data_IF_992236304629
#
_entry.id   IF_992236304629
#
_cell.length_a   1.000
_cell.length_b   1.000
_cell.length_c   1.000
_cell.angle_alpha   90.00
_cell.angle_beta   90.00
_cell.angle_gamma   90.00
#
_symmetry.space_group_name_H-M   'P 1'
#
loop_
_entity.id
_entity.type
_entity.pdbx_description
1 polymer ?
#
# COMPACT_ATOMS: atom_id res chain seq x y z
N UNK A 1 -18.53 18.00 10.10
CA UNK A 1 -16.93 17.11 11.00
C UNK A 1 -16.42 16.76 10.00
N UNK A 2 -15.40 16.63 8.77
CA UNK A 2 -15.03 16.52 7.88
C UNK A 2 -15.04 14.81 7.79
N UNK A 3 -15.62 14.11 6.86
CA UNK A 3 -15.75 12.31 6.75
C UNK A 3 -14.24 11.82 6.62
N UNK A 4 -13.56 12.94 5.91
CA UNK A 4 -11.87 12.27 5.22
C UNK A 4 -11.05 12.42 6.45
N UNK A 5 -11.31 12.82 7.77
CA UNK A 5 -10.66 13.09 8.73
C UNK A 5 -10.89 12.13 9.84
N UNK A 6 -12.26 11.14 10.15
CA UNK A 6 -13.01 10.37 10.91
C UNK A 6 -12.02 9.07 11.05
N UNK A 7 -11.60 9.10 12.42
CA UNK A 7 -11.11 7.71 12.78
C UNK A 7 -11.76 6.67 12.98
N UNK A 8 -11.48 5.29 12.13
CA UNK A 8 -12.39 4.47 12.11
C UNK A 8 -11.45 3.08 13.11
N UNK A 9 -11.67 1.96 13.06
CA UNK A 9 -11.29 0.81 13.72
C UNK A 9 -9.87 0.40 13.08
N UNK A 10 -9.78 0.27 11.59
CA UNK A 10 -8.61 0.19 11.00
C UNK A 10 -7.32 1.78 10.97
N UNK A 11 -8.31 2.86 10.98
CA UNK A 11 -7.53 3.82 10.55
C UNK A 11 -7.22 4.59 12.73
N UNK A 12 -6.93 4.20 13.45
CA UNK A 12 -6.49 3.95 14.95
C UNK A 12 -5.32 5.11 15.22
N UNK A 13 -5.65 6.19 14.48
CA UNK A 13 -4.42 7.48 14.56
C UNK A 13 -4.55 7.81 16.17
N UNK A 14 -5.64 7.83 16.84
CA UNK A 14 -5.61 8.38 18.17
C UNK A 14 -4.42 7.30 18.99
N UNK A 15 -4.28 6.31 18.42
CA UNK A 15 -3.34 4.99 19.03
C UNK A 15 -2.08 5.87 19.98
N UNK A 16 -1.57 5.43 20.93
CA UNK A 16 -0.57 5.59 21.47
C UNK A 16 1.26 5.97 20.65
N UNK A 17 0.86 4.34 19.83
CA UNK A 17 2.15 4.29 18.93
C UNK A 17 2.10 5.31 17.90
N UNK A 18 0.74 5.44 17.63
CA UNK A 18 0.61 6.51 16.35
C UNK A 18 0.75 7.78 16.42
N UNK A 19 0.15 8.11 17.60
CA UNK A 19 0.39 9.44 18.27
C UNK A 19 2.04 10.21 18.75
N UNK A 20 2.47 8.94 19.42
CA UNK A 20 4.15 8.80 19.40
C UNK A 20 4.78 9.27 17.98
N UNK A 21 4.50 8.39 17.37
CA UNK A 21 5.39 8.42 15.74
C UNK A 21 5.19 9.96 15.27
N UNK A 22 4.22 10.36 15.48
CA UNK A 22 3.30 11.81 14.68
C UNK A 22 4.41 12.96 15.53
N UNK A 23 4.19 12.71 16.70
CA UNK A 23 5.23 13.63 17.64
C UNK A 23 6.98 13.56 17.34
N UNK A 24 7.46 12.06 17.36
CA UNK A 24 8.78 12.08 17.66
C UNK A 24 9.22 12.69 15.68
N UNK A 25 8.03 12.80 14.90
CA UNK A 25 8.55 13.19 13.45
C UNK A 25 8.17 14.45 13.22
N UNK A 26 7.70 14.92 14.10
CA UNK A 26 7.36 16.37 14.34
C UNK A 26 6.68 16.95 13.00
N UNK A 27 5.85 16.14 12.57
CA UNK A 27 5.04 16.34 11.00
C UNK A 27 4.00 17.20 11.36
N UNK A 28 3.17 17.27 12.30
CA UNK A 28 2.33 18.59 12.30
C UNK A 28 2.81 20.17 12.17
N UNK A 29 4.44 20.26 12.57
CA UNK A 29 4.84 22.01 12.15
C UNK A 29 5.50 22.09 10.68
N UNK A 30 5.35 20.82 10.18
CA UNK A 30 5.75 21.40 8.42
C UNK A 30 4.08 21.97 7.70
N UNK A 31 4.48 22.37 6.79
CA UNK A 31 3.36 23.04 5.85
C UNK A 31 2.70 21.71 5.65
N UNK A 32 1.25 22.00 4.37
CA UNK A 32 0.71 20.59 4.52
C UNK A 32 1.21 19.92 3.40
N UNK A 33 1.86 20.91 2.20
CA UNK A 33 2.59 19.65 0.96
C UNK A 33 3.82 19.21 1.51
N UNK A 34 4.73 19.39 2.62
CA UNK A 34 6.17 18.97 3.06
C UNK A 34 5.49 17.66 3.97
N UNK A 35 4.74 17.79 4.84
CA UNK A 35 3.78 16.80 5.86
C UNK A 35 3.23 15.85 5.27
N UNK A 36 2.57 15.79 4.13
CA UNK A 36 2.18 14.83 3.31
C UNK A 36 2.74 14.24 2.39
N UNK A 37 3.95 14.63 1.99
CA UNK A 37 5.20 14.26 1.36
C UNK A 37 6.25 13.21 2.63
N UNK A 38 6.74 14.14 3.71
CA UNK A 38 6.80 13.66 5.03
C UNK A 38 6.54 11.89 5.47
N UNK A 39 5.25 12.12 5.49
CA UNK A 39 4.72 10.96 5.85
C UNK A 39 4.45 10.07 4.35
N UNK A 40 4.45 10.42 3.18
CA UNK A 40 4.25 9.42 1.95
C UNK A 40 5.95 8.60 2.33
N UNK A 41 6.79 9.61 2.18
CA UNK A 41 8.50 9.16 2.24
C UNK A 41 8.78 7.81 3.23
N UNK A 42 8.14 8.67 4.59
CA UNK A 42 8.16 7.23 5.76
C UNK A 42 7.50 5.86 5.38
N UNK A 43 6.23 5.73 4.81
CA UNK A 43 5.66 4.85 4.81
C UNK A 43 6.00 4.07 3.75
N UNK A 44 6.85 4.90 2.01
CA UNK A 44 7.32 4.06 1.68
C UNK A 44 8.47 3.52 2.20
N UNK A 45 9.62 4.42 2.34
CA UNK A 45 10.80 3.65 2.54
C UNK A 45 11.27 3.08 3.97
N UNK A 46 10.08 3.48 5.12
CA UNK A 46 10.51 3.09 6.06
C UNK A 46 9.82 1.78 6.89
N UNK A 47 8.82 1.45 6.02
CA UNK A 47 7.95 0.47 6.03
C UNK A 47 7.68 -0.24 5.10
N UNK A 48 8.42 -1.75 5.11
CA UNK A 48 9.26 -2.06 3.69
C UNK A 48 7.94 -3.28 3.45
N UNK A 49 8.33 -3.50 1.70
CA UNK A 49 7.40 -4.26 1.03
C UNK A 49 6.89 -5.20 1.63
N UNK A 50 6.33 -6.11 1.80
CA UNK A 50 5.35 -7.84 2.40
C UNK A 50 4.17 -7.59 2.79
N UNK A 51 4.05 -9.17 2.99
CA UNK A 51 2.72 -9.73 3.42
C UNK A 51 2.20 -9.44 4.49
N UNK A 52 1.25 -8.90 5.49
CA UNK A 52 0.75 -9.49 6.60
C UNK A 52 -0.47 -10.03 6.60
N UNK A 53 -0.44 -10.79 7.82
CA UNK A 53 -1.52 -11.56 8.31
C UNK A 53 -2.73 -11.59 7.32
N UNK A 54 -3.30 -9.95 7.71
CA UNK A 54 -4.90 -9.89 6.98
C UNK A 54 -4.49 -8.46 6.46
N UNK A 55 -5.76 -8.36 5.18
CA UNK A 55 -6.33 -6.77 4.73
C UNK A 55 -6.61 -5.91 6.15
N UNK A 56 -7.77 -6.46 6.74
CA UNK A 56 -7.97 -5.81 7.92
C UNK A 56 -7.47 -5.70 9.78
N UNK A 57 -5.95 -5.48 9.01
CA UNK A 57 -5.68 -5.37 10.65
C UNK A 57 -5.43 -3.84 10.92
N UNK A 58 -5.56 -3.00 11.71
CA UNK A 58 -5.64 -1.58 12.27
C UNK A 58 -4.04 -0.86 11.58
N UNK A 59 -3.81 0.60 12.08
CA UNK A 59 -2.57 1.01 11.61
C UNK A 59 -1.51 0.45 12.60
N UNK A 60 -2.10 0.92 14.11
CA UNK A 60 -0.72 0.36 14.88
C UNK A 60 -0.07 -1.25 14.60
N UNK A 61 -1.03 -2.03 14.02
CA UNK A 61 -0.40 -3.27 13.94
C UNK A 61 0.78 -3.18 12.87
N UNK A 62 0.04 -2.43 11.50
CA UNK A 62 1.11 -2.42 10.68
C UNK A 62 2.12 -1.50 10.71
N UNK A 63 1.94 -0.52 11.54
CA UNK A 63 2.99 0.26 12.14
C UNK A 63 4.41 -0.86 12.84
N UNK A 64 3.58 -1.66 13.84
CA UNK A 64 4.18 -2.29 14.73
C UNK A 64 5.08 -3.32 13.44
N UNK A 65 4.37 -4.30 12.84
CA UNK A 65 5.10 -4.85 11.95
C UNK A 65 6.26 -4.78 10.96
N UNK A 66 6.33 -3.20 10.80
CA UNK A 66 7.07 -2.73 10.01
C UNK A 66 7.13 -2.90 8.61
N UNK A 67 6.15 -3.57 7.91
CA UNK A 67 6.09 -4.38 6.44
C UNK A 67 4.74 -3.92 6.50
N UNK A 68 4.29 -3.89 5.16
CA UNK A 68 2.94 -4.36 4.28
C UNK A 68 3.20 -3.78 2.96
N UNK A 69 1.75 -4.21 2.40
CA UNK A 69 1.30 -4.33 0.82
C UNK A 69 0.50 -2.86 0.33
N UNK A 70 -0.49 -3.04 -0.46
CA UNK A 70 -1.13 -1.79 -0.72
C UNK A 70 -1.95 -1.61 0.45
N UNK A 71 -2.91 -2.85 0.46
CA UNK A 71 -4.09 -1.74 1.37
C UNK A 71 -3.54 -1.63 2.98
N UNK A 72 -2.64 -2.80 3.41
CA UNK A 72 -2.29 -2.54 5.00
C UNK A 72 -1.11 -1.11 4.96
N UNK A 73 -0.29 -0.92 3.79
CA UNK A 73 0.06 -0.04 4.11
C UNK A 73 -0.99 1.43 4.06
N UNK A 74 -1.77 1.36 2.72
CA UNK A 74 -2.42 2.17 2.44
C UNK A 74 -2.90 2.85 3.60
N UNK A 75 -3.42 1.89 4.80
CA UNK A 75 -4.36 1.83 6.37
C UNK A 75 -3.42 2.28 7.05
N UNK A 76 -2.13 2.57 6.93
CA UNK A 76 -1.09 3.26 7.88
C UNK A 76 -1.01 4.68 7.04
N UNK A 77 -0.76 4.84 6.21
CA UNK A 77 -0.81 6.13 5.69
C UNK A 77 -2.03 6.80 5.85
N UNK A 78 -3.23 6.84 5.33
CA UNK A 78 -4.51 7.11 6.04
C UNK A 78 -4.70 7.75 7.18
N UNK A 79 -4.26 6.62 8.53
CA UNK A 79 -4.08 6.92 9.54
C UNK A 79 -3.38 7.83 10.43
N UNK A 80 -2.08 7.91 9.63
CA UNK A 80 -0.48 8.77 9.78
C UNK A 80 -1.31 10.54 9.39
N UNK A 81 -2.19 10.48 7.72
CA UNK A 81 -2.64 11.68 7.28
C UNK A 81 -3.62 12.01 7.97
N UNK A 82 -4.23 11.54 8.68
CA UNK A 82 -5.37 12.01 9.16
C UNK A 82 -5.38 12.59 10.76
N UNK A 83 -4.53 11.27 11.08
CA UNK A 83 -3.88 12.28 12.89
C UNK A 83 -3.13 13.34 12.43
N UNK A 84 -3.00 13.82 11.34
CA UNK A 84 -2.00 15.32 11.45
C UNK A 84 -2.55 16.02 10.47
N UNK A 85 -4.03 15.75 10.31
CA UNK A 85 -5.00 16.89 9.60
C UNK A 85 -5.40 17.00 8.78
N UNK A 86 -4.64 15.68 7.65
CA UNK A 86 -4.97 15.22 6.14
C UNK A 86 -6.28 14.75 5.49
N UNK A 87 -7.30 15.48 5.03
CA UNK A 87 -7.95 14.60 4.69
C UNK A 87 -7.96 13.70 3.77
N UNK A 88 -8.07 12.29 3.72
CA UNK A 88 -7.78 11.73 2.78
C UNK A 88 -9.46 10.13 2.47
N UNK A 89 -9.07 9.36 1.21
CA UNK A 89 -9.56 8.69 1.42
C UNK A 89 -9.23 7.33 0.28
N UNK A 90 -9.94 6.55 0.17
CA UNK A 90 -9.08 5.25 -0.56
C UNK A 90 -9.99 4.96 -1.41
N UNK A 91 -9.31 4.07 -2.74
CA UNK A 91 -9.68 3.80 -3.95
C UNK A 91 -9.68 2.23 -4.14
N UNK A 92 -10.35 2.03 -4.53
CA UNK A 92 -10.42 0.20 -4.13
C UNK A 92 -10.95 -0.33 -5.82
N UNK A 93 -9.94 -1.49 -6.17
CA UNK A 93 -9.65 -2.47 -7.45
C UNK A 93 -9.32 -3.44 -7.15
N UNK A 94 -9.09 -4.19 -8.41
CA UNK A 94 -8.73 -5.75 -8.41
C UNK A 94 -7.08 -5.33 -9.60
N UNK A 95 -6.22 -6.05 -9.09
CA UNK A 95 -5.36 -6.36 -10.15
C UNK A 95 -4.99 -7.85 -10.88
N UNK A 96 -4.63 -8.07 -11.84
CA UNK A 96 -4.24 -9.03 -12.44
C UNK A 96 -3.07 -9.76 -11.45
N UNK A 97 -3.43 -11.18 -10.87
CA UNK A 97 -2.38 -11.91 -10.06
C UNK A 97 -1.23 -11.98 -11.22
N UNK A 98 -0.80 -11.54 -12.45
CA UNK A 98 0.14 -11.56 -13.14
C UNK A 98 1.42 -10.53 -12.46
N UNK A 99 0.89 -10.12 -11.78
CA UNK A 99 1.60 -8.53 -10.99
C UNK A 99 1.90 -9.06 -10.21
N UNK A 100 1.91 -10.52 -9.28
CA UNK A 100 2.36 -10.83 -8.30
C UNK A 100 3.44 -12.01 -8.67
N UNK A 101 3.41 -12.53 -9.82
CA UNK A 101 4.67 -13.39 -10.33
C UNK A 101 5.83 -12.68 -9.89
N UNK A 102 6.48 -13.84 -8.91
CA UNK A 102 8.04 -13.56 -8.33
C UNK A 102 7.88 -13.44 -7.11
N UNK A 103 6.67 -12.52 -6.42
CA UNK A 103 6.63 -12.22 -5.22
C UNK A 103 5.90 -13.72 -5.11
N UNK A 104 4.71 -14.13 -5.52
CA UNK A 104 3.74 -15.60 -5.74
C UNK A 104 4.65 -16.40 -6.36
N UNK A 105 5.29 -17.85 -5.82
CA UNK A 105 5.38 -18.69 -7.19
C UNK A 105 5.31 -20.33 -6.27
N UNK A 106 5.18 -20.67 -7.48
CA UNK A 106 4.83 -22.52 -7.42
C UNK A 106 3.23 -22.57 -7.70
N UNK A 107 3.02 -23.44 -5.99
CA UNK A 107 2.01 -23.60 -5.69
C UNK A 107 0.89 -22.02 -5.00
N UNK A 108 1.56 -21.23 -4.32
CA UNK A 108 0.75 -19.89 -3.87
C UNK A 108 0.03 -19.15 -5.19
N UNK A 109 0.91 -19.17 -6.25
CA UNK A 109 0.77 -18.21 -7.72
C UNK A 109 -0.54 -19.53 -8.58
N UNK A 110 -0.27 -20.96 -8.45
CA UNK A 110 -1.11 -21.41 -9.10
C UNK A 110 -2.52 -21.39 -8.35
N UNK A 111 -2.61 -21.38 -6.89
CA UNK A 111 -3.61 -21.19 -5.90
C UNK A 111 -4.52 -19.87 -5.72
N UNK A 112 -3.67 -18.86 -6.33
CA UNK A 112 -4.17 -17.58 -6.45
C UNK A 112 -5.45 -17.23 -6.40
N UNK A 113 -6.29 -16.10 -6.80
CA UNK A 113 -7.32 -16.13 -7.03
C UNK A 113 -6.71 -15.35 -8.84
N UNK A 114 -7.65 -15.04 -9.30
CA UNK A 114 -7.36 -14.65 -10.90
C UNK A 114 -7.00 -12.88 -10.85
N UNK A 115 -7.78 -11.99 -9.58
CA UNK A 115 -8.01 -10.87 -9.85
C UNK A 115 -8.00 -10.18 -8.22
N UNK A 116 -6.72 -10.21 -7.47
CA UNK A 116 -5.86 -9.86 -6.55
C UNK A 116 -7.05 -8.00 -5.96
N UNK A 117 -7.10 -8.18 -4.68
CA UNK A 117 -7.86 -7.07 -4.32
C UNK A 117 -6.58 -5.69 -3.97
N UNK A 118 -6.67 -4.99 -4.68
CA UNK A 118 -5.93 -3.76 -4.43
C UNK A 118 -6.59 -2.52 -4.14
N UNK A 119 -5.77 -1.38 -4.14
CA UNK A 119 -6.31 -0.04 -3.55
C UNK A 119 -4.92 1.13 -3.38
N UNK A 120 -5.01 2.16 -3.59
CA UNK A 120 -4.26 3.36 -3.49
C UNK A 120 -5.42 4.37 -2.40
N UNK A 121 -4.56 5.01 -2.29
CA UNK A 121 -5.21 6.43 -1.13
C UNK A 121 -5.09 7.20 -2.19
N UNK A 122 -5.91 8.09 -2.21
CA UNK A 122 -6.30 9.75 -2.58
C UNK A 122 -6.35 10.63 -1.59
N UNK A 123 -5.05 11.26 -1.78
CA UNK A 123 -4.95 12.87 -0.48
C UNK A 123 -5.48 14.42 -1.28
N UNK A 124 -6.12 14.95 0.14
CA UNK A 124 -6.28 16.27 -0.39
C UNK A 124 -5.33 17.10 0.17
N UNK A 125 -4.41 17.98 -0.97
CA UNK A 125 -3.38 18.88 -1.29
C UNK A 125 -4.12 20.49 -1.03
N UNK A 126 -3.95 21.48 -0.97
CA UNK A 126 -4.79 22.56 -1.52
C UNK A 126 -6.01 22.59 -2.28
N UNK A 127 -6.79 21.68 -1.27
CA UNK A 127 -8.15 21.62 -2.52
C UNK A 127 -8.40 20.94 -3.78
N UNK A 128 -7.13 20.11 -4.13
CA UNK A 128 -6.98 19.12 -4.79
C UNK A 128 -6.58 17.96 -4.85
N UNK A 129 -7.00 16.64 -5.09
CA UNK A 129 -6.43 15.44 -4.85
C UNK A 129 -6.00 14.48 -5.48
N UNK A 130 -4.74 13.50 -5.34
CA UNK A 130 -3.74 13.46 -5.66
C UNK A 130 -4.05 11.95 -5.44
N UNK A 131 -4.07 11.06 -6.62
CA UNK A 131 -3.82 9.45 -6.26
C UNK A 131 -2.33 8.84 -5.77
N UNK A 132 -2.32 8.35 -4.67
CA UNK A 132 -1.30 7.75 -4.70
C UNK A 132 -0.40 6.38 -4.19
N UNK A 133 -0.27 5.56 -4.98
CA UNK A 133 -0.12 4.13 -4.78
C UNK A 133 1.38 4.14 -4.89
N UNK A 134 2.01 4.36 -5.35
CA UNK A 134 3.61 4.20 -5.16
C UNK A 134 4.39 4.12 -3.91
N UNK A 135 3.72 4.47 -2.92
CA UNK A 135 4.25 4.30 -1.61
C UNK A 135 4.37 2.69 -0.99
N UNK A 136 3.99 1.72 -2.40
CA UNK A 136 3.80 0.36 -1.93
C UNK A 136 5.02 -0.35 -1.85
N UNK A 137 6.22 -0.08 -2.78
CA UNK A 137 7.37 -0.32 -2.50
C UNK A 137 8.32 0.57 -2.09
N UNK A 138 9.27 -0.29 -1.08
CA UNK A 138 10.10 0.94 -0.62
C UNK A 138 11.21 0.84 -1.96
N UNK A 139 11.78 2.13 -1.67
CA UNK A 139 12.89 2.39 -2.74
C UNK A 139 14.20 1.21 -2.89
N UNK A 140 14.51 0.97 -1.78
CA UNK A 140 15.45 -0.49 -1.47
C UNK A 140 15.24 -1.40 -2.69
N UNK A 141 13.68 -1.97 -2.02
CA UNK A 141 13.28 -3.11 -3.12
C UNK A 141 13.05 -2.78 -4.60
N UNK A 142 12.72 -1.69 -5.32
CA UNK A 142 12.20 -1.48 -6.27
C UNK A 142 13.78 -1.28 -7.03
N UNK A 143 14.77 -1.19 -5.83
CA UNK A 143 16.56 0.03 -7.04
C UNK A 143 16.60 -1.83 -7.31
N UNK A 144 17.01 -2.80 -6.36
CA UNK A 144 17.09 -4.29 -6.66
C UNK A 144 16.37 -4.81 -7.54
N UNK A 145 15.31 -4.21 -7.41
CA UNK A 145 14.51 -5.31 -8.95
C UNK A 145 14.96 -4.23 -10.24
N UNK A 146 15.04 -3.28 -10.29
CA UNK A 146 15.71 -2.25 -11.25
C UNK A 146 17.27 -3.22 -11.82
N UNK A 147 17.92 -3.40 -10.78
CA UNK A 147 19.33 -4.11 -10.71
C UNK A 147 19.17 -5.62 -11.44
N UNK A 148 18.19 -6.76 -11.09
CA UNK A 148 17.85 -7.65 -11.57
C UNK A 148 17.15 -7.94 -12.92
N UNK A 149 16.38 -6.37 -13.26
CA UNK A 149 16.15 -6.60 -14.45
C UNK A 149 16.51 -5.61 -15.66
N UNK A 150 18.05 -5.31 -15.20
CA UNK A 150 18.73 -4.18 -15.82
C UNK A 150 18.59 -4.20 -17.32
N UNK A 151 17.87 -5.17 -17.99
CA UNK A 151 18.18 -5.46 -19.54
C UNK A 151 16.49 -5.35 -19.98
N UNK A 152 15.51 -4.43 -18.73
CA UNK A 152 14.01 -4.43 -19.08
C UNK A 152 14.27 -3.15 -19.69
N UNK A 153 13.43 -3.03 -20.83
CA UNK A 153 13.30 -1.66 -21.61
C UNK A 153 12.02 -1.63 -22.23
N UNK A 154 10.85 -0.60 -21.31
CA UNK A 154 9.34 -0.07 -21.83
C UNK A 154 8.80 -0.99 -20.29
N UNK A 155 7.69 -1.21 -20.76
CA UNK A 155 6.62 -2.09 -19.66
C UNK A 155 7.21 -3.42 -19.02
N UNK A 156 7.02 -2.88 -17.72
CA UNK A 156 7.19 -4.41 -16.96
C UNK A 156 5.93 -4.83 -15.61
N UNK A 157 5.96 -6.24 -15.72
CA UNK A 157 4.82 -6.75 -14.90
C UNK A 157 5.23 -8.08 -13.79
N UNK A 158 5.08 -7.90 -12.92
CA UNK A 158 5.53 -9.01 -11.75
C UNK A 158 6.31 -8.46 -10.30
N UNK A 159 6.60 -8.82 -9.93
CA UNK A 159 7.06 -8.30 -8.48
C UNK A 159 6.78 -7.61 -7.66
N UNK A 160 5.72 -7.32 -7.85
CA UNK A 160 4.30 -6.54 -7.32
C UNK A 160 4.81 -5.20 -7.59
N UNK A 161 4.92 -5.16 -9.51
CA UNK A 161 4.93 -3.69 -9.71
C UNK A 161 4.67 -4.42 -11.42
N UNK A 162 3.35 -3.16 -11.58
CA UNK A 162 3.23 -2.91 -12.89
C UNK A 162 3.20 -1.46 -13.45
N UNK A 163 4.25 -1.63 -14.19
CA UNK A 163 4.29 0.33 -14.86
C UNK A 163 5.18 -0.09 -16.42
N UNK A 164 4.62 1.56 -17.80
CA UNK A 164 5.27 1.79 -18.35
C UNK A 164 6.31 1.34 -18.37
N UNK A 165 7.36 1.85 -17.73
CA UNK A 165 8.54 1.97 -17.60
C UNK A 165 9.20 1.47 -16.37
N UNK A 166 10.36 0.92 -16.34
CA UNK A 166 10.53 0.09 -15.06
C UNK A 166 11.74 0.85 -14.63
N UNK A 167 12.13 1.70 -15.28
CA UNK A 167 14.20 2.49 -14.94
C UNK A 167 13.21 3.66 -14.32
N UNK A 168 12.60 4.19 -14.86
CA UNK A 168 11.81 5.55 -14.50
C UNK A 168 10.55 5.69 -13.71
N UNK A 169 9.52 5.06 -13.19
CA UNK A 169 8.34 5.42 -12.44
C UNK A 169 8.49 6.22 -12.11
N UNK A 170 6.77 6.65 -11.98
CA UNK A 170 6.84 7.87 -11.35
C UNK A 170 6.60 7.82 -9.56
N UNK A 171 7.54 7.82 -8.73
CA UNK A 171 7.11 6.83 -7.47
C UNK A 171 7.87 8.33 -6.26
N UNK A 172 7.56 9.60 -6.61
CA UNK A 172 8.02 10.54 -5.39
C UNK A 172 6.91 11.51 -5.80
N UNK A 173 6.36 11.67 -4.87
CA UNK A 173 5.49 12.88 -4.54
C UNK A 173 6.09 14.37 -4.57
N UNK A 174 5.22 15.04 -5.52
CA UNK A 174 6.11 16.33 -5.45
C UNK A 174 4.70 17.29 -5.93
N UNK A 175 3.17 17.16 -5.41
CA UNK A 175 2.21 17.58 -6.25
C UNK A 175 1.72 16.73 -7.90
N UNK A 176 1.94 15.54 -7.33
CA UNK A 176 1.79 14.60 -8.41
C UNK A 176 0.98 13.61 -8.35
N UNK A 177 0.25 12.50 -9.10
CA UNK A 177 -0.09 11.33 -9.06
C UNK A 177 1.04 10.23 -9.30
N UNK A 178 1.11 9.00 -7.84
CA UNK A 178 2.22 8.38 -8.00
C UNK A 178 1.79 7.01 -8.15
N UNK A 179 2.12 6.25 -9.20
CA UNK A 179 1.75 4.81 -9.66
C UNK A 179 2.85 3.91 -9.77
N UNK A 180 2.66 2.96 -9.45
CA UNK A 180 3.79 1.79 -9.65
C UNK A 180 3.38 0.01 -9.48
N UNK A 181 1.49 0.16 -9.73
CA UNK A 181 0.70 -1.21 -10.09
C UNK A 181 -0.30 -0.90 -10.90
N UNK A 182 -0.49 0.68 -11.31
CA UNK A 182 -1.68 1.09 -11.93
C UNK A 182 -2.05 0.29 -13.20
N UNK A 183 -0.86 -0.21 -13.94
CA UNK A 183 -1.00 -0.98 -15.19
C UNK A 183 -1.61 -2.30 -15.21
N UNK A 184 -1.79 -2.65 -13.94
CA UNK A 184 -2.22 -4.33 -13.43
C UNK A 184 -3.54 -4.59 -13.21
N UNK A 185 -4.41 -2.97 -13.19
CA UNK A 185 -5.64 -3.01 -12.83
C UNK A 185 -6.81 -3.20 -14.11
N UNK A 186 -7.77 -3.98 -13.07
CA UNK A 186 -8.56 -4.83 -13.92
C UNK A 186 -10.15 -4.62 -13.86
N UNK A 187 -10.35 -4.00 -12.71
CA UNK A 187 -11.74 -3.92 -12.11
C UNK A 187 -11.94 -2.22 -10.94
N UNK A 188 -12.30 -1.41 -11.38
CA UNK A 188 -12.81 -0.28 -10.44
C UNK A 188 -13.93 -0.49 -9.85
N UNK A 189 -13.73 -0.19 -8.26
CA UNK A 189 -14.77 -0.27 -7.16
C UNK A 189 -14.95 0.95 -6.92
N UNK A 190 -14.19 2.16 -7.41
CA UNK A 190 -14.61 3.30 -6.68
C UNK A 190 -14.26 3.90 -5.48
N UNK A 191 -14.69 4.59 -5.09
CA UNK A 191 -14.00 5.73 -3.79
C UNK A 191 -14.88 5.66 -2.85
N UNK A 192 -13.93 5.71 -1.42
CA UNK A 192 -14.53 5.04 -0.20
C UNK A 192 -14.01 5.83 1.08
N UNK A 193 -14.86 6.30 2.10
CA UNK A 193 -14.11 7.35 2.73
C UNK A 193 -13.23 6.45 3.83
N UNK A 194 -13.10 5.04 4.10
CA UNK A 194 -12.23 4.17 4.85
C UNK A 194 -11.51 3.42 4.06
N UNK A 195 -10.77 2.31 4.80
CA UNK A 195 -10.73 0.99 4.46
C UNK A 195 -11.86 0.09 4.76
N UNK A 196 -12.01 0.31 6.30
CA UNK A 196 -13.07 -0.21 6.77
C UNK A 196 -14.47 -0.64 5.81
N UNK A 197 -14.81 0.42 5.13
CA UNK A 197 -15.95 0.59 4.27
C UNK A 197 -15.57 -0.35 3.28
N UNK A 198 -14.37 0.22 2.11
CA UNK A 198 -14.11 -0.82 1.34
C UNK A 198 -14.39 -1.97 1.43
N UNK A 199 -13.38 -3.08 2.50
CA UNK A 199 -13.37 -4.18 3.07
C UNK A 199 -14.64 -4.69 3.38
N UNK A 200 -15.90 -4.07 3.92
CA UNK A 200 -16.56 -4.81 4.17
C UNK A 200 -17.28 -4.88 2.69
N UNK A 201 -17.42 -4.01 1.80
CA UNK A 201 -18.05 -4.61 0.44
C UNK A 201 -17.08 -5.34 -0.46
N UNK A 202 -15.82 -5.17 -0.33
CA UNK A 202 -15.17 -5.63 -1.67
C UNK A 202 -13.71 -6.40 -0.98
N UNK A 203 -13.85 -6.85 0.47
CA UNK A 203 -12.56 -8.01 0.80
C UNK A 203 -12.87 -8.50 -0.06
N UNK A 204 -11.59 -9.24 -0.14
CA UNK A 204 -10.90 -10.55 -0.79
C UNK A 204 -11.48 -11.83 -0.15
N UNK A 205 -12.69 -12.28 -0.85
CA UNK A 205 -13.74 -13.74 0.07
C UNK A 205 -12.14 -14.66 -0.20
N UNK A 206 -11.65 -15.09 0.64
CA UNK A 206 -10.93 -16.66 0.82
C UNK A 206 -11.65 -17.77 1.60
N UNK A 207 -12.02 -19.06 1.24
CA UNK A 207 -12.63 -19.44 2.01
C UNK A 207 -11.44 -19.77 3.29
N UNK A 208 -12.14 -20.76 4.59
CA UNK A 208 -11.35 -20.81 5.47
C UNK A 208 -10.07 -21.62 5.98
N UNK A 209 -9.59 -22.71 4.22
CA UNK A 209 -9.09 -23.15 4.51
C UNK A 209 -7.78 -22.37 3.47
N UNK A 210 -8.48 -21.49 2.48
CA UNK A 210 -7.58 -20.87 1.69
C UNK A 210 -6.70 -19.70 2.58
N UNK A 211 -7.36 -18.79 3.60
CA UNK A 211 -6.99 -18.12 4.74
C UNK A 211 -6.12 -18.47 5.44
N UNK A 212 -6.35 -19.86 6.28
CA UNK A 212 -5.58 -20.02 6.84
C UNK A 212 -4.15 -20.34 6.23
N UNK A 213 -4.30 -21.35 5.24
CA UNK A 213 -3.02 -21.76 4.43
C UNK A 213 -2.45 -20.53 3.78
N UNK A 214 -2.73 -19.26 3.78
CA UNK A 214 -2.20 -18.15 3.85
C UNK A 214 -1.20 -17.58 5.09
N UNK A 215 -1.88 -17.23 5.98
CA UNK A 215 -1.56 -16.82 7.05
C UNK A 215 0.06 -17.54 7.87
N UNK A 216 -0.56 -18.68 7.33
CA UNK A 216 0.64 -19.84 8.13
C UNK A 216 1.76 -20.49 7.43
N UNK A 217 1.31 -19.64 5.99
CA UNK A 217 2.25 -21.02 4.81
C UNK A 217 2.75 -19.79 3.64
N UNK A 218 1.60 -19.01 3.10
CA UNK A 218 1.58 -18.45 1.95
C UNK A 218 2.33 -17.19 1.97
N UNK A 219 1.80 -16.43 2.74
CA UNK A 219 2.68 -15.13 3.57
C UNK A 219 3.84 -15.19 3.80
N UNK A 220 4.87 -16.30 4.26
CA UNK A 220 6.04 -16.54 4.41
C UNK A 220 6.83 -16.71 3.48
N UNK A 221 5.99 -17.45 2.30
CA UNK A 221 6.88 -17.91 1.28
C UNK A 221 6.99 -16.54 0.61
N UNK A 222 5.96 -15.70 0.65
CA UNK A 222 5.84 -14.48 -0.88
C UNK A 222 6.56 -13.83 0.27
N UNK A 223 6.80 -13.26 1.67
CA UNK A 223 7.96 -12.73 2.21
C UNK A 223 9.45 -12.92 1.83
N UNK A 224 9.76 -14.14 1.75
CA UNK A 224 10.96 -14.39 2.31
C UNK A 224 11.45 -14.48 0.01
N UNK A 225 10.42 -14.54 -0.63
CA UNK A 225 10.79 -14.15 -2.34
C UNK A 225 10.70 -12.97 -2.21
N UNK A 226 10.15 -11.72 -1.39
CA UNK A 226 10.63 -10.55 -1.58
C UNK A 226 11.95 -9.93 -1.43
N UNK A 227 12.41 -10.57 -0.33
CA UNK A 227 13.41 -10.72 0.70
C UNK A 227 14.60 -10.99 -0.17
N UNK A 228 14.58 -12.05 -1.36
CA UNK A 228 15.44 -12.15 -2.09
C UNK A 228 15.76 -11.61 -3.17
N UNK A 229 15.04 -10.57 -3.14
CA UNK A 229 15.43 -9.32 -4.62
C UNK A 229 16.42 -8.80 -4.03
#
# INVERSE_FOLDING_TARGET
MNKYLKETPMLDYSSAPIQKLIKKRNWKALDEKERIKAIYDFVRDEILFGYNTDDSICATKVLADGYGQCNTKGTLFMALLRGCGIPCRIHGFTIDKKLQKGAMTGFVYNNAPKNVFHSWVEVCCGGKWFELEAFILDKRYLTKLQRKFKGCSGSFCGYGVAVKDLKKPVIDFDMNNTYIQSEGINQDFGVYDSPDELLRQHGQELSLMKAFAYRHLGRHLMNRNVRRI
#
